data_IF_130073652737
#
_entry.id   IF_130073652737
#
_cell.length_a   1.000
_cell.length_b   1.000
_cell.length_c   1.000
_cell.angle_alpha   90.00
_cell.angle_beta   90.00
_cell.angle_gamma   90.00
#
_symmetry.space_group_name_H-M   'P 1'
#
loop_
_entity.id
_entity.type
_entity.pdbx_description
1 polymer ?
#
# COMPACT_ATOMS: atom_id res chain seq x y z
N UNK A 1 -13.55 -1.79 -0.21
CA UNK A 1 -12.11 -2.51 -0.24
C UNK A 1 -13.15 -3.68 -0.74
N UNK A 2 -13.12 -4.26 -1.81
CA UNK A 2 -13.88 -5.05 -2.50
C UNK A 2 -13.34 -6.54 -1.58
N UNK A 3 -12.58 -6.56 -1.39
CA UNK A 3 -12.22 -7.72 -0.38
C UNK A 3 -12.42 -7.97 0.78
N UNK A 4 -12.70 -6.82 1.61
CA UNK A 4 -12.79 -6.89 3.25
C UNK A 4 -13.93 -5.81 3.61
N UNK A 5 -14.33 -5.46 2.75
CA UNK A 5 -15.68 -4.21 2.54
C UNK A 5 -15.03 -2.93 3.48
N UNK A 6 -13.84 -2.54 3.77
CA UNK A 6 -13.54 -1.80 4.40
C UNK A 6 -13.71 -0.18 3.58
N UNK A 7 -14.20 0.77 4.28
CA UNK A 7 -14.45 2.26 3.21
C UNK A 7 -13.42 2.59 3.51
N UNK A 8 -13.07 3.78 2.48
CA UNK A 8 -11.97 4.66 2.42
C UNK A 8 -12.50 6.33 1.79
N UNK A 9 -11.78 7.33 2.40
CA UNK A 9 -12.51 8.74 1.99
C UNK A 9 -11.79 9.29 0.65
N UNK A 10 -10.42 8.36 0.31
CA UNK A 10 -9.65 8.75 -0.81
C UNK A 10 -9.31 7.60 -1.81
N UNK A 11 -9.51 7.44 -3.14
CA UNK A 11 -8.99 6.07 -3.82
C UNK A 11 -7.49 5.78 -4.06
N UNK A 12 -6.85 6.78 -3.65
CA UNK A 12 -4.76 6.51 -3.16
C UNK A 12 -4.87 5.50 -1.78
N UNK A 13 -6.00 5.75 -0.60
CA UNK A 13 -5.87 4.91 0.32
C UNK A 13 -6.50 3.38 0.30
N UNK A 14 -7.04 3.35 -0.91
CA UNK A 14 -8.01 2.06 -1.22
C UNK A 14 -6.81 1.48 -2.19
N UNK A 15 -6.22 1.97 -2.96
CA UNK A 15 -5.22 1.65 -3.84
C UNK A 15 -3.76 1.00 -2.95
N UNK A 16 -3.46 1.55 -1.94
CA UNK A 16 -2.29 1.19 -0.95
C UNK A 16 -2.92 -0.03 -0.17
N UNK A 17 -4.35 -0.08 0.51
CA UNK A 17 -4.72 -0.81 1.14
C UNK A 17 -4.77 -2.21 0.49
N UNK A 18 -5.16 -2.03 -0.58
CA UNK A 18 -4.89 -3.63 -1.41
C UNK A 18 -3.61 -4.11 -1.86
N UNK A 19 -2.39 -3.09 -1.86
CA UNK A 19 -1.26 -3.86 -1.37
C UNK A 19 -0.61 -4.71 -0.17
N UNK A 20 -1.80 -4.66 0.76
CA UNK A 20 -1.61 -5.46 2.23
C UNK A 20 -2.46 -6.76 1.85
N UNK A 21 -3.49 -6.74 0.99
CA UNK A 21 -3.92 -8.35 0.82
C UNK A 21 -3.36 -8.69 -0.56
N UNK A 22 -2.52 -8.49 -1.54
CA UNK A 22 -1.58 -8.64 -2.33
C UNK A 22 -0.20 -8.95 -1.78
N UNK A 23 0.18 -8.55 -0.79
CA UNK A 23 1.51 -8.44 0.01
C UNK A 23 2.66 -7.50 -1.26
N UNK A 24 1.95 -6.75 -2.05
CA UNK A 24 3.19 -6.42 -2.93
C UNK A 24 3.41 -4.72 -1.98
N UNK A 25 5.05 -4.78 -2.55
CA UNK A 25 5.26 -3.52 -1.95
C UNK A 25 6.07 -2.88 -3.01
N UNK A 26 5.60 -1.86 -4.02
CA UNK A 26 6.08 -1.31 -4.86
C UNK A 26 7.05 -0.12 -4.53
N UNK A 27 7.29 0.14 -3.41
CA UNK A 27 7.80 1.60 -2.92
C UNK A 27 9.60 0.54 -2.22
N UNK A 28 10.53 1.14 -2.90
CA UNK A 28 11.70 0.44 -2.55
C UNK A 28 12.68 1.54 -2.64
N UNK A 29 13.26 1.27 -1.32
CA UNK A 29 14.37 2.21 -0.51
C UNK A 29 15.59 1.84 -0.81
N UNK A 30 16.49 2.36 -1.68
CA UNK A 30 17.58 1.96 -2.48
C UNK A 30 18.96 1.91 -1.28
N UNK A 31 18.50 3.07 0.09
CA UNK A 31 19.71 3.06 0.91
C UNK A 31 19.53 1.54 2.02
N UNK A 32 18.43 1.70 2.41
CA UNK A 32 17.98 0.58 3.49
C UNK A 32 17.50 -0.93 2.81
N UNK A 33 17.08 -0.92 1.56
CA UNK A 33 16.88 -2.04 1.28
C UNK A 33 15.09 -2.41 1.33
N UNK A 34 14.56 -1.87 1.94
CA UNK A 34 12.95 -1.68 2.44
C UNK A 34 12.51 -1.80 1.53
N UNK A 35 11.20 -2.39 1.67
CA UNK A 35 9.82 -2.38 1.24
C UNK A 35 8.70 -2.06 1.08
N UNK A 36 7.61 -0.99 0.65
CA UNK A 36 6.80 -0.32 1.36
C UNK A 36 5.38 -0.08 0.44
N UNK A 37 4.52 -0.13 0.97
CA UNK A 37 3.36 -0.23 0.20
C UNK A 37 2.62 1.25 0.01
N UNK A 38 3.40 2.29 0.38
CA UNK A 38 2.95 3.60 0.25
C UNK A 38 4.20 4.36 0.12
N UNK A 39 4.31 5.49 -1.03
CA UNK A 39 4.99 6.25 -0.77
C UNK A 39 5.65 7.46 0.40
N UNK A 40 4.18 7.50 1.32
CA UNK A 40 4.83 8.47 2.07
C UNK A 40 4.98 7.63 3.53
N UNK A 41 5.58 5.81 3.26
CA UNK A 41 6.37 5.37 4.26
C UNK A 41 7.42 5.04 3.98
N UNK A 42 8.07 5.67 2.61
CA UNK A 42 9.19 4.80 2.22
C UNK A 42 10.30 5.67 2.41
#
# INVERSE_FOLDING_TARGET
CPTCGKMFKKKSHVRNHLLTHTGERPFHCKECGKSFNSPANL
#
